data_IF_297583359086
#
_entry.id   IF_297583359086
#
_cell.length_a   1.000
_cell.length_b   1.000
_cell.length_c   1.000
_cell.angle_alpha   90.00
_cell.angle_beta   90.00
_cell.angle_gamma   90.00
#
_symmetry.space_group_name_H-M   'P 1'
#
loop_
_entity.id
_entity.type
_entity.pdbx_description
1 polymer ?
#
# COMPACT_ATOMS: atom_id res chain seq x y z
N UNK A 1 28.39 -49.61 77.19
CA UNK A 1 26.52 -49.25 78.03
C UNK A 1 26.86 -48.51 78.56
N UNK A 2 26.02 -47.04 78.16
CA UNK A 2 24.63 -46.90 78.96
C UNK A 2 24.07 -45.36 78.34
N UNK A 3 22.86 -44.86 78.65
CA UNK A 3 21.91 -44.61 77.43
C UNK A 3 21.36 -43.13 77.76
N UNK A 4 20.66 -43.04 77.07
CA UNK A 4 19.72 -41.50 76.20
C UNK A 4 19.19 -40.72 77.02
N UNK A 5 19.19 -39.86 76.66
CA UNK A 5 18.39 -38.63 77.64
C UNK A 5 17.30 -37.79 76.67
N UNK A 6 15.96 -37.68 77.38
CA UNK A 6 14.73 -36.64 76.55
C UNK A 6 15.17 -35.09 76.34
N UNK A 7 14.39 -33.89 76.07
CA UNK A 7 13.32 -34.49 76.28
C UNK A 7 12.65 -32.74 74.97
N UNK A 8 12.17 -31.97 74.97
CA UNK A 8 11.78 -31.43 74.28
C UNK A 8 11.45 -29.56 74.79
N UNK A 9 11.66 -28.96 73.74
CA UNK A 9 10.90 -27.57 74.48
C UNK A 9 11.04 -26.61 73.07
N UNK A 10 10.07 -25.91 72.55
CA UNK A 10 10.47 -24.24 71.39
C UNK A 10 10.22 -23.42 72.37
N UNK A 11 11.62 -22.60 71.62
CA UNK A 11 11.09 -21.05 71.06
C UNK A 11 12.19 -19.79 71.55
N UNK A 12 12.54 -19.23 70.21
CA UNK A 12 12.83 -17.90 70.39
C UNK A 12 13.81 -17.31 69.40
N UNK A 13 13.25 -16.28 68.86
CA UNK A 13 13.20 -15.41 67.68
C UNK A 13 15.10 -15.89 66.67
N UNK A 14 14.60 -15.28 65.55
CA UNK A 14 15.48 -14.42 64.40
C UNK A 14 16.50 -13.38 64.95
N UNK A 15 17.51 -13.30 64.29
CA UNK A 15 17.78 -13.49 62.98
C UNK A 15 19.37 -12.99 62.92
N UNK A 16 19.44 -12.91 61.49
CA UNK A 16 20.73 -12.27 60.55
C UNK A 16 21.74 -12.66 59.57
N UNK A 17 21.79 -12.55 58.30
CA UNK A 17 22.50 -12.61 57.16
C UNK A 17 24.03 -12.73 57.39
N UNK A 18 24.83 -13.48 56.67
CA UNK A 18 26.02 -13.31 56.13
C UNK A 18 26.59 -14.35 55.21
N UNK A 19 27.12 -14.06 54.27
CA UNK A 19 27.44 -14.36 52.94
C UNK A 19 28.68 -15.46 52.82
N UNK A 20 28.98 -16.53 52.75
CA UNK A 20 30.25 -17.36 52.10
C UNK A 20 29.45 -18.31 51.23
N UNK A 21 30.32 -17.95 50.05
CA UNK A 21 30.55 -18.69 48.74
C UNK A 21 31.21 -20.29 48.89
N UNK A 22 30.21 -21.15 48.53
CA UNK A 22 31.04 -21.73 46.93
C UNK A 22 30.55 -23.35 46.70
N UNK A 23 30.20 -23.16 45.45
CA UNK A 23 30.80 -24.40 44.59
C UNK A 23 29.87 -25.84 44.79
N UNK A 24 29.21 -26.31 44.30
CA UNK A 24 29.57 -28.05 43.15
C UNK A 24 28.61 -27.76 42.04
N UNK A 25 28.77 -27.89 40.87
CA UNK A 25 28.31 -27.66 39.80
C UNK A 25 27.30 -28.84 39.05
N UNK A 26 26.36 -28.06 38.06
CA UNK A 26 25.68 -29.33 37.23
C UNK A 26 25.54 -28.21 35.88
N UNK A 27 25.69 -28.99 34.84
CA UNK A 27 25.34 -28.45 33.44
C UNK A 27 24.13 -28.02 33.43
N UNK A 28 24.15 -27.06 32.77
CA UNK A 28 22.00 -26.58 32.24
C UNK A 28 22.90 -25.91 30.80
N UNK A 29 22.12 -26.86 30.32
CA UNK A 29 22.16 -26.57 28.48
C UNK A 29 21.43 -25.28 28.50
N UNK A 30 21.67 -24.45 27.77
CA UNK A 30 20.78 -23.07 27.89
C UNK A 30 19.65 -23.26 27.14
N UNK A 31 18.09 -23.23 27.98
CA UNK A 31 16.86 -23.41 26.83
C UNK A 31 16.46 -22.09 26.51
N UNK A 32 17.53 -21.62 25.36
CA UNK A 32 16.72 -20.85 24.61
C UNK A 32 15.01 -21.39 24.50
N UNK A 33 14.95 -19.90 24.82
CA UNK A 33 12.75 -20.00 24.34
C UNK A 33 13.35 -19.79 22.99
N UNK A 34 12.83 -20.56 22.54
CA UNK A 34 12.36 -20.61 20.75
C UNK A 34 11.11 -19.97 20.98
N UNK A 35 11.33 -18.87 19.79
CA UNK A 35 10.51 -18.23 19.72
C UNK A 35 9.08 -18.47 19.57
N UNK A 36 8.12 -17.75 19.96
CA UNK A 36 6.73 -18.23 19.60
C UNK A 36 6.46 -18.71 18.42
N UNK A 37 7.05 -19.73 17.41
CA UNK A 37 5.97 -19.92 16.29
C UNK A 37 5.20 -19.42 15.91
N UNK A 38 5.37 -18.29 14.98
CA UNK A 38 3.87 -17.38 14.59
C UNK A 38 3.01 -18.59 13.88
N UNK A 39 1.90 -18.83 14.41
CA UNK A 39 1.05 -20.21 13.98
C UNK A 39 0.98 -19.81 12.30
N UNK A 40 1.80 -20.63 11.70
CA UNK A 40 1.43 -20.24 10.18
C UNK A 40 -0.14 -20.44 9.26
N UNK A 41 0.02 -19.74 9.17
CA UNK A 41 -1.18 -19.10 8.33
C UNK A 41 -0.63 -20.11 7.07
N UNK A 42 -2.02 -21.24 7.26
CA UNK A 42 -2.69 -22.01 6.28
C UNK A 42 -3.00 -21.27 5.23
N UNK A 43 -2.11 -20.87 3.85
CA UNK A 43 -2.65 -20.50 2.85
C UNK A 43 -3.12 -21.72 1.89
N UNK A 44 -4.40 -21.38 1.18
CA UNK A 44 -5.03 -22.55 0.49
C UNK A 44 -4.18 -22.24 -0.89
N UNK A 45 -2.85 -21.35 -0.91
CA UNK A 45 -2.41 -21.58 -2.36
C UNK A 45 -0.82 -21.98 -1.20
N UNK A 46 -0.03 -22.40 -2.65
CA UNK A 46 1.74 -22.35 -2.45
C UNK A 46 2.52 -21.02 -2.77
N UNK A 47 3.02 -20.71 -1.93
CA UNK A 47 4.18 -19.71 -2.05
C UNK A 47 5.93 -19.89 -2.36
N UNK A 48 6.04 -19.84 -3.71
CA UNK A 48 7.90 -19.54 -4.25
C UNK A 48 9.13 -18.79 -3.40
N UNK A 49 10.36 -19.11 -3.31
CA UNK A 49 11.31 -18.66 -2.92
C UNK A 49 11.85 -17.57 -3.83
N UNK A 50 12.24 -16.78 -3.71
CA UNK A 50 12.93 -15.66 -4.94
C UNK A 50 13.63 -16.67 -5.99
N UNK A 51 14.65 -17.23 -5.31
CA UNK A 51 15.22 -18.32 -6.05
C UNK A 51 14.45 -19.03 -7.30
N UNK A 52 13.22 -19.73 -6.82
CA UNK A 52 12.43 -19.93 -7.52
C UNK A 52 11.80 -19.52 -8.76
N UNK A 53 11.47 -18.35 -8.47
CA UNK A 53 11.32 -17.32 -9.21
C UNK A 53 12.45 -16.97 -10.32
N UNK A 54 13.64 -16.64 -10.01
CA UNK A 54 14.70 -16.79 -10.90
C UNK A 54 14.61 -17.69 -11.34
N UNK A 55 14.54 -19.05 -11.46
CA UNK A 55 14.80 -20.09 -12.01
C UNK A 55 13.54 -20.17 -13.08
N UNK A 56 13.13 -19.44 -13.15
CA UNK A 56 11.51 -19.81 -14.58
C UNK A 56 12.06 -19.61 -15.74
N UNK A 57 11.80 -20.23 -16.17
CA UNK A 57 12.41 -19.86 -18.40
C UNK A 57 11.50 -19.11 -18.75
N UNK A 58 11.48 -18.05 -18.25
CA UNK A 58 10.24 -17.09 -18.96
C UNK A 58 11.33 -15.22 -18.97
N UNK A 59 11.08 -14.77 -20.16
CA UNK A 59 11.79 -13.27 -19.98
C UNK A 59 10.81 -12.54 -19.56
N UNK A 60 10.40 -11.46 -18.61
CA UNK A 60 9.83 -10.85 -18.22
C UNK A 60 9.68 -9.61 -18.60
N UNK A 61 8.80 -8.80 -18.99
CA UNK A 61 8.83 -7.26 -19.18
C UNK A 61 7.89 -6.69 -18.34
N UNK A 62 7.80 -5.31 -17.71
CA UNK A 62 6.99 -4.63 -17.41
C UNK A 62 5.82 -4.28 -18.26
N UNK A 63 4.12 -4.47 -17.46
CA UNK A 63 3.17 -4.13 -18.07
C UNK A 63 2.65 -2.90 -18.89
N UNK A 64 3.56 -2.36 -18.52
CA UNK A 64 3.14 -0.56 -18.99
C UNK A 64 4.12 -0.26 -20.05
N UNK A 65 3.91 1.22 -20.70
CA UNK A 65 4.72 1.83 -21.63
C UNK A 65 5.73 2.61 -20.05
N UNK A 66 5.28 2.70 -18.99
CA UNK A 66 5.90 4.25 -18.36
C UNK A 66 5.69 2.69 -16.80
N UNK A 67 6.65 3.66 -15.70
CA UNK A 67 6.33 3.14 -14.39
C UNK A 67 4.67 3.08 -13.57
N UNK A 68 4.23 2.59 -13.12
CA UNK A 68 2.89 2.79 -12.17
C UNK A 68 3.28 2.27 -10.78
N UNK A 69 2.32 2.92 -10.13
CA UNK A 69 2.40 2.89 -8.55
C UNK A 69 1.99 1.50 -8.10
N UNK A 70 2.81 1.09 -7.58
CA UNK A 70 2.63 -0.39 -6.94
C UNK A 70 1.71 -0.56 -5.74
N UNK A 71 0.79 -0.40 -5.47
CA UNK A 71 0.24 -0.10 -3.97
C UNK A 71 -0.12 -1.37 -3.08
N UNK A 72 -0.62 -2.41 -3.92
CA UNK A 72 -0.91 -4.10 -2.96
C UNK A 72 -0.60 -5.18 -3.68
N UNK A 73 0.30 -6.37 -2.87
CA UNK A 73 1.25 -7.18 -3.80
C UNK A 73 0.51 -8.84 -2.80
N UNK A 74 0.77 -9.62 -3.16
CA UNK A 74 0.35 -11.08 -3.14
C UNK A 74 0.42 -11.50 -1.27
N UNK A 75 -0.45 -11.87 -0.80
CA UNK A 75 -0.58 -11.92 0.78
C UNK A 75 0.17 -13.44 0.96
N UNK A 76 1.17 -13.46 2.02
CA UNK A 76 2.25 -14.37 2.41
C UNK A 76 3.62 -14.17 1.85
N UNK A 77 3.63 -12.59 0.70
CA UNK A 77 4.97 -12.71 0.25
C UNK A 77 5.16 -10.84 1.21
N UNK A 78 6.66 -10.51 1.28
CA UNK A 78 6.66 -9.56 1.61
C UNK A 78 6.50 -8.31 1.29
N UNK A 79 5.72 -6.82 1.68
CA UNK A 79 5.24 -6.00 1.48
C UNK A 79 3.39 -5.37 1.54
N UNK A 80 3.02 -4.68 1.15
CA UNK A 80 2.11 -4.18 1.32
C UNK A 80 0.85 -4.83 0.79
N UNK A 81 -0.56 -5.47 1.67
CA UNK A 81 -1.13 -6.77 0.92
C UNK A 81 -2.69 -6.30 2.36
N UNK A 82 -3.39 -6.84 1.44
CA UNK A 82 -4.42 -7.67 2.29
C UNK A 82 -4.93 -9.28 2.56
N UNK A 83 -5.81 -9.88 3.44
CA UNK A 83 -5.91 -10.85 4.07
C UNK A 83 -6.16 -11.77 2.18
N UNK A 84 -5.73 -12.93 1.80
CA UNK A 84 -6.42 -13.39 0.12
C UNK A 84 -5.88 -12.60 -0.59
N UNK A 85 -5.11 -12.06 -1.16
CA UNK A 85 -5.04 -10.76 -2.26
C UNK A 85 -3.77 -11.85 -2.75
N UNK A 86 -4.21 -12.24 -4.10
CA UNK A 86 -3.05 -13.25 -4.96
C UNK A 86 -2.80 -12.24 -6.28
N UNK A 87 -2.85 -11.29 -6.36
CA UNK A 87 -1.66 -10.61 -7.36
C UNK A 87 -0.94 -9.45 -7.12
N UNK A 88 -0.72 -9.00 -7.51
CA UNK A 88 -0.25 -6.99 -7.42
C UNK A 88 -0.91 -5.94 -8.03
N UNK A 89 -1.24 -4.90 -7.39
CA UNK A 89 -2.38 -3.67 -8.13
C UNK A 89 -1.10 -2.79 -8.51
N UNK A 90 -1.48 -2.33 -9.89
CA UNK A 90 -0.63 -1.18 -10.24
C UNK A 90 -1.47 -0.24 -10.72
N UNK A 91 -1.33 0.98 -10.23
CA UNK A 91 -2.24 2.07 -10.09
C UNK A 91 -1.12 3.65 -11.35
N UNK A 92 -1.75 3.20 -12.32
CA UNK A 92 -1.58 4.32 -13.70
C UNK A 92 -1.66 5.66 -13.65
N UNK A 93 -1.12 6.89 -14.01
CA UNK A 93 -2.39 8.26 -14.44
C UNK A 93 -2.03 8.11 -16.01
N UNK A 94 -3.34 8.16 -16.59
CA UNK A 94 -4.82 8.08 -16.29
C UNK A 94 -4.85 6.74 -15.68
N UNK A 95 -5.44 6.58 -14.59
CA UNK A 95 -5.58 5.32 -13.99
C UNK A 95 -7.16 4.72 -14.47
N UNK A 96 -7.48 5.08 -15.72
CA UNK A 96 -8.43 4.20 -16.45
C UNK A 96 -8.11 4.92 -18.03
N UNK A 97 -8.02 3.85 -18.84
CA UNK A 97 -7.65 3.99 -20.44
C UNK A 97 -5.92 3.67 -20.74
N UNK A 98 -5.26 3.27 -19.38
CA UNK A 98 -4.09 3.10 -19.39
C UNK A 98 -3.84 2.11 -20.16
N UNK A 99 -2.98 2.06 -21.28
CA UNK A 99 -2.51 0.30 -22.49
C UNK A 99 -1.58 -0.26 -21.29
N UNK A 100 -2.43 -1.66 -21.46
CA UNK A 100 -1.97 -2.75 -20.57
C UNK A 100 -1.10 -4.00 -21.46
N UNK A 101 0.16 -4.03 -21.07
CA UNK A 101 0.83 -5.23 -22.09
C UNK A 101 1.37 -6.24 -21.44
N UNK A 102 1.16 -7.16 -22.37
CA UNK A 102 1.99 -8.80 -21.89
C UNK A 102 3.11 -8.75 -21.23
N UNK A 103 3.36 -9.21 -19.53
CA UNK A 103 4.66 -9.32 -19.18
C UNK A 103 5.65 -10.09 -19.67
N UNK A 104 5.27 -11.49 -20.88
CA UNK A 104 6.00 -12.36 -21.48
C UNK A 104 5.68 -12.73 -22.72
N UNK A 105 5.84 -13.57 -23.23
CA UNK A 105 5.28 -14.39 -24.81
C UNK A 105 4.67 -15.82 -24.39
N UNK A 106 3.55 -15.55 -24.82
CA UNK A 106 2.70 -16.57 -24.65
C UNK A 106 1.44 -16.89 -26.03
N UNK A 107 0.70 -17.38 -25.39
CA UNK A 107 -1.13 -17.64 -26.21
C UNK A 107 -1.98 -17.13 -25.09
N UNK A 108 -2.93 -16.37 -25.88
CA UNK A 108 -4.25 -15.76 -25.16
C UNK A 108 -4.81 -16.80 -24.64
N UNK A 109 -4.83 -17.54 -23.55
CA UNK A 109 -5.90 -18.62 -23.25
C UNK A 109 -7.47 -18.24 -22.82
N UNK A 110 -7.50 -17.37 -22.44
CA UNK A 110 -9.18 -16.57 -22.02
C UNK A 110 -9.42 -15.67 -22.00
N UNK A 111 -10.88 -15.13 -21.95
CA UNK A 111 -10.95 -13.57 -22.00
C UNK A 111 -12.13 -13.87 -21.85
N UNK A 112 -12.46 -12.95 -20.83
CA UNK A 112 -14.34 -12.60 -20.28
C UNK A 112 -14.54 -11.58 -19.44
N UNK A 113 -15.70 -11.59 -19.22
CA UNK A 113 -16.25 -10.10 -18.10
C UNK A 113 -17.17 -11.32 -17.11
N UNK A 114 -16.76 -10.85 -15.35
CA UNK A 114 -17.27 -11.55 -14.63
C UNK A 114 -18.10 -10.62 -14.04
N UNK A 115 -18.19 -9.47 -14.75
CA UNK A 115 -19.47 -7.99 -14.41
C UNK A 115 -18.56 -7.21 -13.29
N UNK A 116 -18.91 -6.83 -12.77
CA UNK A 116 -18.62 -6.13 -11.19
C UNK A 116 -18.39 -6.55 -10.41
N UNK A 117 -18.33 -8.26 -10.24
CA UNK A 117 -17.73 -9.07 -9.40
C UNK A 117 -16.22 -9.72 -9.58
N UNK A 118 -15.62 -10.57 -8.89
CA UNK A 118 -14.45 -11.09 -9.28
C UNK A 118 -13.62 -10.38 -9.92
N UNK A 119 -13.29 -10.54 -11.16
CA UNK A 119 -12.25 -10.40 -12.20
C UNK A 119 -12.65 -9.26 -12.85
N UNK A 120 -14.12 -8.82 -13.14
CA UNK A 120 -14.19 -8.00 -14.24
C UNK A 120 -13.52 -8.34 -15.50
N UNK A 121 -13.35 -7.32 -16.61
CA UNK A 121 -13.38 -7.69 -17.52
C UNK A 121 -11.69 -8.09 -17.56
N UNK A 122 -11.28 -9.01 -18.28
CA UNK A 122 -10.05 -10.10 -18.22
C UNK A 122 -9.27 -10.69 -19.13
N UNK A 123 -8.39 -10.48 -19.47
CA UNK A 123 -7.38 -11.60 -20.73
C UNK A 123 -6.89 -12.03 -19.98
N UNK A 124 -6.37 -13.31 -19.77
CA UNK A 124 -5.33 -14.95 -19.55
C UNK A 124 -4.48 -15.22 -20.82
N UNK A 125 -3.10 -15.11 -20.26
CA UNK A 125 -2.20 -15.62 -20.92
C UNK A 125 -1.26 -17.14 -20.38
N UNK A 126 -1.58 -17.40 -21.46
CA UNK A 126 -0.49 -19.14 -21.34
C UNK A 126 1.26 -18.78 -21.48
N UNK A 127 1.74 -19.00 -20.70
CA UNK A 127 3.42 -18.77 -20.87
C UNK A 127 4.11 -20.09 -21.05
N UNK A 128 5.45 -20.13 -21.04
CA UNK A 128 6.42 -21.26 -20.77
C UNK A 128 6.29 -22.17 -19.70
N UNK A 129 6.37 -22.82 -19.03
CA UNK A 129 6.87 -24.23 -17.87
C UNK A 129 5.47 -23.88 -17.13
N UNK A 130 4.02 -24.25 -17.85
CA UNK A 130 2.65 -24.25 -17.32
C UNK A 130 2.36 -23.05 -16.08
N UNK A 131 3.21 -21.90 -16.34
CA UNK A 131 3.16 -20.36 -15.84
C UNK A 131 1.79 -19.61 -16.83
N UNK A 132 1.42 -18.99 -16.00
CA UNK A 132 -0.18 -18.04 -16.98
C UNK A 132 -0.20 -16.55 -16.17
N UNK A 133 -0.45 -15.70 -16.71
CA UNK A 133 -0.71 -14.29 -16.26
C UNK A 133 -2.38 -14.18 -16.03
N UNK A 134 -2.57 -13.44 -15.42
CA UNK A 134 -3.64 -13.01 -15.04
C UNK A 134 -4.00 -11.08 -15.72
N UNK A 135 -4.74 -10.61 -16.22
CA UNK A 135 -4.60 -9.49 -16.17
C UNK A 135 -6.34 -8.79 -16.25
N UNK A 136 -6.70 -8.22 -14.84
CA UNK A 136 -8.13 -7.95 -14.48
C UNK A 136 -8.27 -6.65 -14.42
N UNK A 137 -9.72 -6.45 -14.65
CA UNK A 137 -10.13 -4.95 -14.16
C UNK A 137 -10.17 -4.19 -15.54
N UNK A 138 -9.97 -4.67 -16.14
CA UNK A 138 -9.98 -4.14 -17.66
C UNK A 138 -11.06 -3.44 -17.90
N UNK A 139 -10.77 -2.40 -19.13
CA UNK A 139 -12.11 -1.24 -19.42
C UNK A 139 -12.73 -2.27 -20.25
N UNK A 140 -14.11 -2.38 -20.29
CA UNK A 140 -14.93 -2.32 -21.52
C UNK A 140 -14.95 -2.37 -22.71
N UNK A 141 -15.26 -3.38 -23.84
CA UNK A 141 -14.41 -3.19 -25.22
C UNK A 141 -13.05 -2.67 -25.43
N UNK A 142 -11.94 -2.83 -24.45
CA UNK A 142 -10.36 -2.30 -24.44
C UNK A 142 -9.93 -3.23 -24.81
N UNK A 143 -10.59 -4.76 -25.13
CA UNK A 143 -9.69 -5.97 -25.25
C UNK A 143 -9.26 -5.59 -26.83
N UNK A 144 -7.92 -5.64 -26.50
CA UNK A 144 -7.08 -5.73 -28.48
C UNK A 144 -6.64 -7.26 -29.35
N UNK A 145 -7.00 -7.79 -28.42
CA UNK A 145 -6.47 -9.75 -28.62
C UNK A 145 -7.70 -10.71 -28.67
N UNK A 146 -7.42 -12.10 -29.19
CA UNK A 146 -8.31 -13.01 -29.36
C UNK A 146 -8.09 -14.43 -28.48
N UNK A 147 -8.61 -15.15 -27.80
CA UNK A 147 -8.70 -16.12 -27.50
C UNK A 147 -7.79 -17.36 -28.60
N UNK A 148 -6.64 -17.91 -27.89
CA UNK A 148 -5.58 -18.95 -29.10
C UNK A 148 -4.75 -17.78 -29.71
N UNK A 149 -4.54 -16.90 -29.26
CA UNK A 149 -3.61 -15.50 -30.17
C UNK A 149 -2.26 -15.88 -29.20
N UNK A 150 -1.50 -16.34 -30.36
CA UNK A 150 0.01 -16.39 -29.58
C UNK A 150 0.27 -14.85 -29.85
N UNK A 151 1.15 -14.54 -28.86
CA UNK A 151 1.52 -12.64 -28.59
C UNK A 151 2.62 -13.10 -28.30
N UNK A 152 3.65 -11.67 -28.24
CA UNK A 152 4.85 -11.75 -27.61
C UNK A 152 4.65 -11.12 -26.47
N UNK A 153 5.84 -10.69 -25.39
CA UNK A 153 6.32 -9.75 -24.57
C UNK A 153 5.78 -8.39 -25.56
N UNK A 154 5.03 -8.08 -24.44
CA UNK A 154 4.54 -6.17 -24.92
C UNK A 154 3.66 -5.85 -25.89
N UNK A 155 2.72 -7.17 -26.09
CA UNK A 155 1.80 -6.99 -27.06
C UNK A 155 0.58 -6.52 -26.12
N UNK A 156 -0.13 -5.93 -26.53
CA UNK A 156 -1.12 -4.80 -26.40
C UNK A 156 -2.52 -5.79 -25.53
N UNK A 157 -2.78 -6.30 -24.57
CA UNK A 157 -3.74 -6.69 -24.54
C UNK A 157 -5.33 -5.70 -24.04
N UNK A 158 -5.14 -4.62 -23.56
CA UNK A 158 -6.02 -3.87 -23.28
C UNK A 158 -5.93 -2.43 -22.53
N UNK A 159 -6.77 -2.16 -22.06
CA UNK A 159 -6.68 -0.93 -21.22
C UNK A 159 -7.17 -1.21 -19.61
N UNK A 160 -6.02 -0.50 -18.73
CA UNK A 160 -6.84 -0.27 -17.19
C UNK A 160 -8.31 0.33 -17.14
N UNK A 161 -9.30 -0.56 -16.43
CA UNK A 161 -10.88 -0.36 -15.89
C UNK A 161 -10.55 0.10 -15.00
N UNK A 162 -11.55 -0.05 -14.54
CA UNK A 162 -12.57 -0.66 -12.83
C UNK A 162 -13.67 -1.31 -12.64
N UNK A 163 -13.81 -2.75 -13.71
CA UNK A 163 -14.47 -3.49 -13.94
C UNK A 163 -14.36 -4.41 -12.58
N UNK A 164 -15.15 -5.64 -12.20
CA UNK A 164 -14.85 -6.70 -10.74
C UNK A 164 -14.65 -5.97 -10.00
N UNK A 165 -14.68 -6.46 -9.05
CA UNK A 165 -14.04 -6.33 -7.64
C UNK A 165 -13.39 -4.82 -7.07
N UNK A 166 -13.32 -3.74 -7.56
CA UNK A 166 -12.91 -2.82 -7.28
C UNK A 166 -12.98 -1.71 -6.32
N UNK A 167 -12.70 -1.55 -5.35
CA UNK A 167 -13.00 -0.95 -4.31
C UNK A 167 -12.17 0.48 -4.22
N UNK A 168 -12.93 1.08 -3.31
CA UNK A 168 -14.06 1.77 -4.03
C UNK A 168 -14.58 1.91 -5.42
N UNK A 169 -15.85 1.67 -5.46
CA UNK A 169 -16.50 1.01 -7.35
C UNK A 169 -16.51 2.94 -7.77
N UNK A 170 -15.72 3.15 -8.16
CA UNK A 170 -15.55 4.22 -8.97
C UNK A 170 -13.98 4.17 -10.14
N UNK A 171 -14.35 5.21 -10.97
CA UNK A 171 -12.87 5.46 -11.88
C UNK A 171 -11.72 5.45 -11.60
N UNK A 172 -11.63 6.20 -10.26
CA UNK A 172 -10.33 6.76 -9.48
C UNK A 172 -9.92 5.39 -8.87
N UNK A 173 -10.52 4.64 -8.62
CA UNK A 173 -10.14 2.82 -8.12
C UNK A 173 -9.71 2.05 -9.36
N UNK A 174 -9.82 2.73 -10.67
CA UNK A 174 -9.36 1.95 -11.60
C UNK A 174 -7.33 1.58 -11.37
N UNK A 175 -7.10 -0.17 -11.78
CA UNK A 175 -5.80 -0.26 -11.83
C UNK A 175 -5.73 -1.93 -12.82
N UNK A 176 -4.59 -1.87 -12.33
CA UNK A 176 -4.54 -3.37 -13.30
C UNK A 176 -3.91 -4.56 -11.83
N UNK A 177 -4.99 -5.30 -11.87
CA UNK A 177 -4.19 -6.33 -10.76
C UNK A 177 -3.98 -7.53 -11.76
N UNK A 178 -2.53 -7.48 -11.68
CA UNK A 178 -1.49 -8.67 -12.39
C UNK A 178 -1.23 -9.62 -11.37
N UNK A 179 -2.04 -11.07 -11.97
CA UNK A 179 -1.74 -12.45 -11.37
C UNK A 179 -0.87 -13.08 -11.74
N UNK A 180 -0.03 -13.76 -11.32
CA UNK A 180 0.95 -15.17 -11.56
C UNK A 180 0.26 -16.37 -11.00
N UNK A 181 0.42 -17.21 -12.34
CA UNK A 181 -0.29 -18.70 -11.21
C UNK A 181 0.70 -19.76 -12.17
N UNK A 182 1.23 -20.72 -11.52
CA UNK A 182 0.70 -22.40 -11.42
C UNK A 182 0.23 -23.62 -11.21
N UNK A 183 -0.78 -24.12 -11.98
CA UNK A 183 -1.85 -24.71 -11.81
C UNK A 183 -3.36 -24.12 -11.40
N UNK A 184 -4.24 -24.79 -10.90
CA UNK A 184 -5.40 -23.99 -10.59
C UNK A 184 -5.06 -22.56 -9.72
N UNK A 185 -6.15 -21.67 -10.02
CA UNK A 185 -6.29 -20.38 -8.93
C UNK A 185 -6.60 -20.74 -7.94
N UNK A 186 -6.05 -20.01 -7.16
CA UNK A 186 -6.50 -20.02 -5.80
C UNK A 186 -6.35 -21.15 -4.82
N UNK A 187 -5.68 -22.41 -5.27
CA UNK A 187 -5.15 -23.66 -4.83
C UNK A 187 -3.23 -24.48 -5.90
N UNK A 188 -3.34 -23.41 -6.48
CA UNK A 188 -2.10 -23.67 -7.15
C UNK A 188 -1.11 -22.83 -6.61
N UNK A 189 0.13 -22.40 -7.15
CA UNK A 189 1.37 -21.74 -6.80
C UNK A 189 1.38 -20.32 -7.07
N UNK A 190 1.11 -19.55 -6.27
CA UNK A 190 0.98 -17.85 -6.71
C UNK A 190 2.48 -17.34 -6.86
N UNK A 191 2.59 -17.21 -8.07
CA UNK A 191 3.91 -16.42 -7.97
C UNK A 191 4.10 -15.09 -7.72
N UNK A 192 4.81 -14.09 -6.86
CA UNK A 192 4.56 -13.03 -6.87
C UNK A 192 5.32 -12.51 -8.05
N UNK A 193 4.04 -11.63 -8.60
CA UNK A 193 4.80 -10.77 -10.07
C UNK A 193 5.33 -9.40 -9.66
N UNK A 194 5.79 -8.85 -8.61
CA UNK A 194 6.58 -8.28 -8.21
C UNK A 194 8.10 -8.43 -8.38
N UNK A 195 8.68 -9.81 -7.84
CA UNK A 195 9.96 -10.37 -8.10
C UNK A 195 10.45 -10.55 -9.70
N UNK A 196 9.11 -10.63 -10.76
CA UNK A 196 9.22 -11.10 -11.60
C UNK A 196 9.17 -9.85 -12.53
N UNK A 197 8.44 -8.86 -12.77
CA UNK A 197 7.87 -8.10 -13.60
C UNK A 197 8.21 -6.76 -13.06
N UNK A 198 8.34 -6.18 -11.93
CA UNK A 198 8.07 -4.85 -11.18
C UNK A 198 9.52 -4.15 -11.70
N UNK A 199 10.50 -4.96 -11.60
CA UNK A 199 11.96 -4.75 -11.65
C UNK A 199 12.69 -4.89 -13.98
N UNK A 200 11.90 -5.63 -14.33
CA UNK A 200 11.52 -6.11 -15.65
C UNK A 200 11.62 -4.97 -16.51
N UNK A 201 11.96 -4.72 -18.01
CA UNK A 201 12.37 -3.46 -18.65
C UNK A 201 11.21 -3.39 -19.20
N UNK A 202 11.02 -2.05 -19.39
CA UNK A 202 9.62 -1.51 -20.19
C UNK A 202 10.00 -1.43 -22.06
N UNK A 203 8.98 -1.53 -22.58
CA UNK A 203 9.27 -1.76 -24.16
C UNK A 203 10.16 -0.58 -24.65
N UNK A 204 10.47 0.47 -24.37
CA UNK A 204 11.62 1.01 -24.44
C UNK A 204 13.23 0.92 -24.17
N UNK A 205 12.94 -0.39 -23.56
CA UNK A 205 14.89 -1.00 -23.24
C UNK A 205 15.02 -0.05 -21.69
N UNK A 206 14.38 1.07 -20.99
CA UNK A 206 15.09 1.54 -19.75
C UNK A 206 14.60 0.18 -18.97
N UNK A 207 15.36 -0.18 -18.39
CA UNK A 207 14.98 -0.76 -16.92
C UNK A 207 14.43 0.12 -16.10
N UNK A 208 13.57 -0.13 -15.75
CA UNK A 208 12.79 0.60 -14.61
C UNK A 208 14.04 1.37 -13.19
N UNK A 209 14.43 2.27 -13.45
CA UNK A 209 15.41 2.64 -12.13
C UNK A 209 14.02 2.20 -11.05
N UNK A 210 14.50 1.49 -10.54
CA UNK A 210 14.21 0.58 -9.28
C UNK A 210 13.81 1.77 -8.62
N UNK A 211 12.28 2.10 -8.51
CA UNK A 211 11.81 3.25 -7.63
C UNK A 211 12.62 2.76 -6.56
N UNK A 212 13.36 3.87 -5.79
CA UNK A 212 13.70 3.96 -4.35
C UNK A 212 12.25 3.17 -3.89
N UNK A 213 12.01 2.63 -2.88
CA UNK A 213 10.55 2.17 -2.59
C UNK A 213 9.95 3.51 -1.80
N UNK A 214 9.66 4.47 -2.32
CA UNK A 214 8.93 5.43 -1.89
C UNK A 214 7.68 5.04 -1.67
N UNK A 215 7.42 3.93 -0.80
CA UNK A 215 6.85 4.29 0.35
C UNK A 215 6.74 5.54 1.12
N UNK A 216 6.62 6.17 0.18
CA UNK A 216 6.80 7.93 0.90
C UNK A 216 5.60 7.64 1.50
N UNK A 217 5.65 7.48 2.96
CA UNK A 217 4.22 7.66 3.92
C UNK A 217 4.51 9.33 4.00
N UNK A 218 4.15 9.76 2.41
CA UNK A 218 3.62 10.86 2.05
C UNK A 218 2.14 11.49 2.64
N UNK A 219 2.42 11.66 3.68
CA UNK A 219 1.16 12.57 4.37
C UNK A 219 0.67 13.11 3.41
N UNK A 220 1.76 14.00 2.76
CA UNK A 220 1.14 15.74 2.20
C UNK A 220 1.81 15.74 0.36
N UNK A 221 1.22 16.39 -0.06
CA UNK A 221 1.27 16.86 -1.63
C UNK A 221 0.83 17.73 -1.86
N UNK A 222 2.39 18.35 -2.62
CA UNK A 222 2.25 19.44 -3.18
C UNK A 222 1.08 19.59 -4.72
N UNK A 223 0.46 20.48 -4.32
CA UNK A 223 -0.46 21.12 -5.92
C UNK A 223 -0.47 22.43 -5.92
N UNK A 224 -0.03 22.62 -7.20
CA UNK A 224 -0.37 24.17 -8.07
C UNK A 224 -1.58 23.83 -9.09
N UNK A 225 -2.16 25.02 -8.36
CA UNK A 225 -3.96 24.84 -8.99
C UNK A 225 -4.12 26.12 -10.00
N UNK A 226 -4.53 26.29 -11.27
CA UNK A 226 -4.68 27.13 -12.34
C UNK A 226 -3.22 28.15 -12.32
N UNK A 227 -2.19 27.39 -12.60
CA UNK A 227 -0.90 27.90 -12.76
C UNK A 227 -0.89 29.19 -11.02
N UNK A 228 -1.80 29.16 -10.32
CA UNK A 228 -1.25 30.34 -9.50
C UNK A 228 -1.80 29.98 -8.19
N UNK A 229 -2.63 28.82 -7.55
CA UNK A 229 -2.59 28.42 -6.00
C UNK A 229 -1.95 27.48 -6.00
N UNK A 230 -0.76 27.46 -5.17
CA UNK A 230 -0.12 26.80 -4.52
C UNK A 230 -0.13 26.12 -2.82
N UNK A 231 -1.11 24.91 -2.82
CA UNK A 231 -1.34 23.78 -1.87
C UNK A 231 -0.39 22.85 -1.60
N UNK A 232 -0.52 22.68 0.09
CA UNK A 232 0.02 21.36 0.42
C UNK A 232 -1.51 20.82 0.76
N UNK A 233 -1.90 19.10 0.53
CA UNK A 233 -2.58 18.59 1.03
C UNK A 233 -2.07 17.39 1.24
N UNK A 234 -2.90 16.97 2.91
CA UNK A 234 -2.73 15.75 3.53
C UNK A 234 -4.04 15.20 3.53
N UNK A 235 -4.38 13.48 3.80
CA UNK A 235 -5.75 13.26 4.59
C UNK A 235 -6.22 14.28 5.90
N UNK A 236 -6.90 14.67 5.81
CA UNK A 236 -7.84 15.47 6.72
C UNK A 236 -7.31 17.33 6.57
N UNK A 237 -6.14 17.67 5.88
CA UNK A 237 -5.60 18.33 5.94
C UNK A 237 -5.11 19.15 5.01
N UNK A 238 -5.17 20.75 4.71
CA UNK A 238 -4.87 22.00 3.70
C UNK A 238 -4.37 22.95 4.17
N UNK A 239 -3.12 22.95 3.70
CA UNK A 239 -2.66 24.37 3.54
C UNK A 239 -2.52 25.12 2.14
N UNK A 240 -3.18 26.88 1.98
CA UNK A 240 -2.54 27.56 1.25
C UNK A 240 -1.82 28.14 1.27
N UNK A 241 -0.53 28.50 0.54
CA UNK A 241 0.45 29.57 0.72
C UNK A 241 0.63 30.73 0.05
N UNK A 242 1.00 31.85 0.66
CA UNK A 242 0.77 33.19 0.14
C UNK A 242 1.69 33.65 -0.80
N UNK A 243 3.15 32.76 -0.66
CA UNK A 243 4.72 33.54 -1.12
C UNK A 243 4.85 31.96 -1.98
N UNK A 244 5.59 31.71 -2.83
CA UNK A 244 6.28 30.95 -3.41
C UNK A 244 7.48 30.35 -2.73
N UNK A 245 8.37 31.48 -2.12
CA UNK A 245 9.65 30.94 -1.69
C UNK A 245 9.43 30.06 0.02
N UNK A 246 8.17 29.57 0.49
CA UNK A 246 7.95 28.55 1.61
C UNK A 246 7.17 27.53 0.97
N UNK A 247 6.26 27.95 -0.65
CA UNK A 247 5.92 26.81 -0.81
C UNK A 247 6.73 25.66 -1.25
N UNK A 248 8.01 26.46 -2.47
CA UNK A 248 8.45 25.56 -2.79
C UNK A 248 9.94 25.07 -2.10
N UNK A 249 10.15 25.65 -0.82
CA UNK A 249 10.92 24.55 0.10
C UNK A 249 10.16 23.88 0.42
N UNK A 250 8.37 23.93 0.86
CA UNK A 250 7.82 22.83 1.54
C UNK A 250 7.83 21.57 0.14
N UNK A 251 7.14 22.05 -1.19
CA UNK A 251 7.47 20.63 -2.12
C UNK A 251 8.65 20.39 -2.09
N UNK A 252 10.03 20.61 -1.75
CA UNK A 252 11.06 20.41 -2.09
C UNK A 252 11.50 19.48 -0.73
N UNK A 253 10.58 19.23 -0.03
CA UNK A 253 10.89 18.19 1.27
C UNK A 253 9.70 16.88 0.71
N UNK A 254 8.57 17.54 0.23
CA UNK A 254 7.37 16.58 0.37
C UNK A 254 7.41 15.56 -0.65
N UNK A 255 7.74 16.46 -2.44
CA UNK A 255 7.51 15.91 -3.54
C UNK A 255 9.03 15.16 -3.60
N UNK A 256 9.20 13.53 -4.06
CA UNK A 256 10.36 13.72 -4.06
C UNK A 256 11.56 13.67 -5.55
N UNK A 257 10.57 14.22 -6.30
CA UNK A 257 10.95 15.16 -7.70
C UNK A 257 10.96 16.82 -7.77
N UNK A 258 10.50 17.32 -6.59
CA UNK A 258 10.61 18.22 -6.47
C UNK A 258 9.94 18.90 -7.67
N UNK A 259 8.83 18.32 -8.07
CA UNK A 259 7.85 18.97 -8.88
C UNK A 259 6.62 19.26 -8.07
N UNK A 260 5.58 20.19 -8.99
CA UNK A 260 4.06 20.77 -8.28
C UNK A 260 3.11 19.76 -8.87
N UNK A 261 2.50 19.14 -8.56
CA UNK A 261 1.12 19.00 -8.84
C UNK A 261 0.52 19.47 -9.81
N UNK A 262 0.27 19.81 -10.88
CA UNK A 262 -0.55 20.64 -11.87
C UNK A 262 -1.88 20.62 -12.22
N UNK A 263 -2.53 20.78 -11.58
CA UNK A 263 -4.23 20.35 -11.70
C UNK A 263 -4.84 21.84 -12.40
N UNK A 264 -6.32 21.61 -12.98
CA UNK A 264 -7.58 22.84 -12.65
C UNK A 264 -8.17 22.92 -11.40
N UNK A 265 -8.48 24.11 -11.41
CA UNK A 265 -10.01 24.28 -9.76
C UNK A 265 -10.57 22.97 -9.98
N UNK A 266 -11.21 22.52 -11.16
CA UNK A 266 -12.47 22.09 -11.17
C UNK A 266 -11.85 20.69 -11.00
N UNK A 267 -10.78 19.60 -11.22
CA UNK A 267 -9.80 18.50 -10.67
C UNK A 267 -10.04 18.86 -9.49
N UNK A 268 -8.49 19.69 -8.88
CA UNK A 268 -8.47 20.35 -7.43
C UNK A 268 -9.51 20.11 -6.47
N UNK A 269 -10.88 20.31 -7.02
CA UNK A 269 -12.03 20.03 -5.78
C UNK A 269 -12.60 18.85 -5.89
N UNK A 270 -12.58 18.29 -6.96
CA UNK A 270 -12.69 16.99 -6.59
C UNK A 270 -11.49 15.92 -5.67
N UNK A 271 -10.10 16.56 -6.48
CA UNK A 271 -9.01 16.21 -5.22
C UNK A 271 -9.12 16.36 -3.78
N UNK A 272 -9.50 17.33 -3.52
CA UNK A 272 -9.97 17.64 -1.82
C UNK A 272 -10.87 16.43 -1.34
N UNK A 273 -11.63 16.12 -2.17
CA UNK A 273 -13.00 14.83 -1.81
C UNK A 273 -12.16 13.71 -1.06
N UNK A 274 -11.07 13.20 -2.03
CA UNK A 274 -10.47 12.07 -1.85
C UNK A 274 -9.37 12.05 -0.83
N UNK A 275 -8.96 13.45 -0.02
CA UNK A 275 -8.02 13.35 0.84
C UNK A 275 -9.00 13.89 2.19
N UNK A 276 -10.72 13.97 2.64
CA UNK A 276 -11.16 14.26 3.28
C UNK A 276 -11.77 16.09 4.05
N UNK A 277 -10.87 16.53 3.05
CA UNK A 277 -10.74 18.07 3.00
C UNK A 277 -12.64 18.19 2.28
N UNK A 278 -13.55 18.71 3.17
CA UNK A 278 -14.41 19.53 2.55
C UNK A 278 -13.85 21.05 1.77
N UNK A 279 -14.95 21.09 0.53
CA UNK A 279 -14.20 21.41 -0.55
C UNK A 279 -14.89 23.08 -0.16
N UNK A 280 -15.78 23.19 1.03
CA UNK A 280 -16.43 24.70 1.18
C UNK A 280 -14.88 25.24 2.11
N UNK A 281 -13.66 24.56 2.40
CA UNK A 281 -12.73 24.85 3.44
C UNK A 281 -12.13 25.80 2.76
N UNK A 282 -12.17 25.91 0.84
CA UNK A 282 -11.21 26.88 0.01
C UNK A 282 -12.27 27.35 -0.44
N UNK A 283 -11.27 29.10 -0.65
CA UNK A 283 -11.99 29.67 -2.05
C UNK A 283 -10.21 29.84 -2.63
N UNK A 284 -10.86 28.94 -4.11
CA UNK A 284 -10.08 29.38 -5.37
C UNK A 284 -9.96 30.87 -6.14
N UNK A 285 -10.85 31.17 -6.14
CA UNK A 285 -10.98 33.07 -6.70
C UNK A 285 -9.88 33.14 -6.46
N UNK A 286 -9.78 33.80 -4.91
CA UNK A 286 -8.74 33.90 -3.94
C UNK A 286 -7.54 33.50 -3.19
N UNK A 287 -7.80 32.03 -3.39
CA UNK A 287 -6.46 31.16 -2.84
C UNK A 287 -6.60 31.47 -0.84
N UNK A 288 -7.54 30.96 -1.09
CA UNK A 288 -7.70 31.26 0.68
C UNK A 288 -8.48 29.83 1.30
N UNK A 289 -7.95 29.47 2.58
CA UNK A 289 -8.47 28.22 3.37
C UNK A 289 -8.75 28.63 4.73
N UNK A 290 -9.64 27.90 5.15
CA UNK A 290 -10.55 28.39 6.40
C UNK A 290 -9.81 27.68 7.25
N UNK A 291 -8.84 28.92 8.27
CA UNK A 291 -8.48 29.01 9.54
C UNK A 291 -9.51 29.00 10.57
N UNK A 292 -9.07 27.91 11.10
CA UNK A 292 -10.07 26.94 12.46
C UNK A 292 -9.98 27.93 13.50
N UNK A 293 -8.14 28.51 14.06
CA UNK A 293 -8.14 29.38 15.01
C UNK A 293 -8.96 30.71 14.89
N UNK A 294 -8.68 31.29 13.56
CA UNK A 294 -9.28 32.49 13.03
C UNK A 294 -11.01 32.53 12.95
N UNK A 295 -11.66 31.47 12.80
CA UNK A 295 -13.48 30.99 12.57
C UNK A 295 -13.63 31.58 11.31
N UNK A 296 -12.59 31.69 10.25
CA UNK A 296 -12.82 32.44 8.49
C UNK A 296 -12.01 31.87 7.68
N UNK A 297 -12.15 32.41 6.27
CA UNK A 297 -11.22 32.41 5.41
C UNK A 297 -10.04 33.06 5.17
N UNK A 298 -9.14 32.81 5.32
CA UNK A 298 -7.37 33.56 4.94
C UNK A 298 -6.82 33.12 4.28
N UNK A 299 -5.91 34.31 3.48
CA UNK A 299 -5.23 34.12 2.50
C UNK A 299 -3.50 32.90 3.45
N UNK A 300 -3.02 32.20 2.74
CA UNK A 300 -2.21 31.60 3.71
C UNK A 300 -2.94 30.73 4.76
N UNK A 301 -3.80 30.36 4.79
CA UNK A 301 -4.94 29.67 5.69
C UNK A 301 -4.59 28.22 5.58
N UNK A 302 -5.02 27.68 7.01
CA UNK A 302 -4.98 25.66 6.91
C UNK A 302 -5.90 25.64 7.52
N UNK A 303 -6.15 24.70 7.28
CA UNK A 303 -7.65 23.72 7.72
C UNK A 303 -7.11 22.56 8.07
N UNK A 304 -7.58 21.68 9.48
CA UNK A 304 -7.35 20.31 9.50
C UNK A 304 -8.43 20.00 10.01
N UNK A 305 -9.13 18.57 9.97
CA UNK A 305 -9.97 17.75 10.93
C UNK A 305 -9.49 17.71 12.45
N UNK A 306 -8.15 17.59 12.75
CA UNK A 306 -7.84 17.68 13.93
C UNK A 306 -8.42 18.73 14.81
N UNK A 307 -7.73 20.08 14.30
CA UNK A 307 -7.86 21.15 14.69
C UNK A 307 -9.27 21.32 15.29
N UNK A 308 -10.02 21.22 13.82
CA UNK A 308 -11.71 21.66 14.17
C UNK A 308 -11.94 20.16 15.40
N UNK A 309 -11.61 19.17 15.21
CA UNK A 309 -12.22 18.42 16.74
C UNK A 309 -11.77 18.89 17.88
N UNK A 310 -10.64 20.06 17.96
CA UNK A 310 -9.86 20.27 19.41
C UNK A 310 -11.07 21.52 19.56
N UNK A 311 -11.41 22.06 18.41
CA UNK A 311 -12.01 23.25 19.47
C UNK A 311 -13.13 22.97 19.24
N UNK A 312 -13.75 22.02 18.53
CA UNK A 312 -15.53 21.41 18.82
C UNK A 312 -14.76 20.59 20.80
N UNK A 313 -14.25 20.21 20.53
CA UNK A 313 -13.80 19.74 22.30
C UNK A 313 -14.15 20.68 22.90
N UNK A 314 -13.49 21.64 22.80
CA UNK A 314 -12.90 22.99 24.08
C UNK A 314 -14.68 23.61 24.12
N UNK A 315 -15.30 23.61 23.03
CA UNK A 315 -16.28 24.42 22.99
C UNK A 315 -17.77 23.87 23.81
N UNK A 316 -17.48 22.08 23.33
CA UNK A 316 -18.35 21.01 24.27
C UNK A 316 -18.07 21.32 25.60
N UNK A 317 -16.63 21.21 26.25
CA UNK A 317 -16.36 21.36 27.89
C UNK A 317 -16.56 22.73 28.26
N UNK A 318 -16.44 23.90 27.76
CA UNK A 318 -17.01 25.15 28.02
C UNK A 318 -18.74 25.45 28.12
N UNK A 319 -19.35 24.43 27.65
CA UNK A 319 -20.55 24.14 27.62
C UNK A 319 -20.90 23.63 28.84
N UNK A 320 -20.64 22.77 28.85
CA UNK A 320 -20.47 21.54 30.23
C UNK A 320 -20.24 22.42 31.32
N UNK A 321 -19.42 22.92 31.41
CA UNK A 321 -19.48 24.12 32.62
C UNK A 321 -19.87 25.07 32.87
N UNK A 322 -20.38 25.56 32.38
CA UNK A 322 -21.57 26.86 32.79
C UNK A 322 -22.95 26.14 32.41
N UNK A 323 -23.39 24.83 32.87
CA UNK A 323 -23.94 24.52 33.57
C UNK A 323 -25.05 25.16 34.66
N UNK A 324 -25.53 25.60 34.83
CA UNK A 324 -26.27 26.11 35.97
C UNK A 324 -26.35 25.19 37.17
#
# INVERSE_FOLDING_TARGET
MDPTAGEEGRGAAEPLLSRRSLILGSVAAGAIVVGSASSARAFTYQLRSQAEHDALPITWGYPFDSPADRRLGVDGYPGPTYSGHIGVDFFTVPRVGTRVLAVANGTVSQIGDDGEVGRGVFVVVQHAAGVRSEYLHLERGSIAVRVGQPISRWTPLGRTGWTGDVRPKEPLSGHLHLAIFSGPHRTGVVWNPVWLVADAPTPGGTIPEPTPTNYEDDMAYPFRVDNKHLFLVSPGFIKHFSDSGPADLTRNIVASNDEWISLGSADFLKQLDSFGVPRNMVDLTVGRVFDVSAGQMVVGGMWSWAREAQQNTRAILAALNNRP
#
